data_IF_111784069803
#
_entry.id   IF_111784069803
#
_cell.length_a   1.000
_cell.length_b   1.000
_cell.length_c   1.000
_cell.angle_alpha   90.00
_cell.angle_beta   90.00
_cell.angle_gamma   90.00
#
_symmetry.space_group_name_H-M   'P 1'
#
loop_
_entity.id
_entity.type
_entity.pdbx_description
1 polymer ?
#
# COMPACT_ATOMS: atom_id res chain seq x y z
N UNK A 1 -35.24 -41.28 -19.01
CA UNK A 1 -35.28 -40.66 -17.66
C UNK A 1 -33.73 -41.29 -17.29
N UNK A 2 -32.56 -40.77 -17.15
CA UNK A 2 -31.15 -40.48 -16.46
C UNK A 2 -31.11 -40.88 -14.98
N UNK A 3 -31.34 -41.56 -14.55
CA UNK A 3 -31.60 -41.58 -12.86
C UNK A 3 -29.84 -41.47 -12.24
N UNK A 4 -29.76 -40.40 -11.87
CA UNK A 4 -28.61 -40.14 -11.38
C UNK A 4 -27.78 -40.54 -10.17
N UNK A 5 -26.91 -41.49 -10.37
CA UNK A 5 -26.34 -42.11 -8.98
C UNK A 5 -25.91 -41.40 -7.76
N UNK A 6 -26.33 -42.13 -6.75
CA UNK A 6 -25.93 -41.30 -5.41
C UNK A 6 -24.20 -41.03 -5.10
N UNK A 7 -23.68 -42.54 -6.39
CA UNK A 7 -22.24 -41.40 -5.74
C UNK A 7 -21.80 -40.95 -6.67
N UNK A 8 -22.49 -40.03 -8.08
CA UNK A 8 -22.26 -39.43 -8.54
C UNK A 8 -22.88 -38.02 -8.09
N UNK A 9 -23.45 -37.83 -7.10
CA UNK A 9 -24.29 -36.79 -6.22
C UNK A 9 -22.78 -36.13 -5.31
N UNK A 10 -22.19 -37.49 -4.52
CA UNK A 10 -21.32 -37.27 -3.72
C UNK A 10 -20.28 -36.87 -3.97
N UNK A 11 -19.93 -37.43 -5.24
CA UNK A 11 -18.56 -36.82 -6.06
C UNK A 11 -18.78 -35.68 -6.39
N UNK A 12 -19.54 -34.94 -6.98
CA UNK A 12 -19.88 -33.13 -7.23
C UNK A 12 -19.70 -32.89 -5.83
N UNK A 13 -20.51 -33.09 -5.04
CA UNK A 13 -20.55 -32.19 -3.47
C UNK A 13 -19.34 -32.08 -2.82
N UNK A 14 -18.78 -33.56 -3.02
CA UNK A 14 -16.88 -33.51 -2.62
C UNK A 14 -16.01 -32.51 -3.47
N UNK A 15 -16.19 -32.10 -4.46
CA UNK A 15 -15.59 -31.64 -5.99
C UNK A 15 -15.67 -30.39 -5.75
N UNK A 16 -17.16 -29.72 -5.33
CA UNK A 16 -17.57 -28.07 -4.86
C UNK A 16 -16.89 -27.80 -3.56
N UNK A 17 -16.89 -28.78 -2.57
CA UNK A 17 -16.49 -28.41 -1.41
C UNK A 17 -14.94 -27.98 -1.36
N UNK A 18 -13.89 -28.92 -2.13
CA UNK A 18 -13.01 -29.00 -2.38
C UNK A 18 -12.39 -27.16 -3.01
N UNK A 19 -12.83 -27.19 -4.05
CA UNK A 19 -13.15 -25.81 -4.76
C UNK A 19 -13.23 -24.79 -4.26
N UNK A 20 -14.34 -24.96 -3.36
CA UNK A 20 -14.41 -23.94 -2.59
C UNK A 20 -13.20 -23.39 -1.42
N UNK A 21 -13.03 -24.47 -1.01
CA UNK A 21 -11.95 -24.74 0.27
C UNK A 21 -10.83 -23.75 -0.28
N UNK A 22 -10.24 -24.49 -1.55
CA UNK A 22 -9.07 -23.67 -2.19
C UNK A 22 -8.99 -22.36 -2.36
N UNK A 23 -10.48 -21.82 -2.38
CA UNK A 23 -9.93 -19.91 -2.52
C UNK A 23 -9.97 -19.45 -1.46
N UNK A 24 -10.57 -19.97 -0.13
CA UNK A 24 -10.37 -19.29 1.16
C UNK A 24 -9.05 -18.33 1.46
N UNK A 25 -7.52 -18.96 0.89
CA UNK A 25 -6.61 -18.12 1.49
C UNK A 25 -5.72 -17.20 0.60
N UNK A 26 -6.14 -16.22 -0.16
CA UNK A 26 -5.86 -15.33 -1.38
C UNK A 26 -5.19 -13.82 0.13
N UNK A 27 -4.69 -14.44 1.59
CA UNK A 27 -3.87 -13.20 2.31
C UNK A 27 -2.68 -13.04 1.70
N UNK A 28 -2.49 -12.31 0.24
CA UNK A 28 -1.04 -12.20 -0.41
C UNK A 28 -0.91 -10.90 0.22
N UNK A 29 -1.78 -9.73 0.96
CA UNK A 29 -1.39 -8.32 1.66
C UNK A 29 -0.31 -9.16 2.90
N UNK A 30 0.96 -8.47 2.83
CA UNK A 30 1.50 -8.44 4.64
C UNK A 30 1.54 -6.86 5.09
N UNK A 31 1.08 -7.95 6.75
CA UNK A 31 1.02 -6.40 7.32
C UNK A 31 2.46 -5.83 7.80
N UNK A 32 2.27 -4.37 8.05
CA UNK A 32 3.63 -4.04 8.93
C UNK A 32 3.04 -2.71 9.43
N UNK A 33 3.86 -3.17 10.81
CA UNK A 33 3.99 -1.59 11.69
C UNK A 33 4.47 -0.09 11.36
N UNK A 34 4.00 0.60 10.99
CA UNK A 34 5.20 2.08 10.80
C UNK A 34 5.77 2.67 12.39
N UNK A 35 6.87 2.24 12.28
CA UNK A 35 7.95 2.10 13.54
C UNK A 35 8.40 3.78 13.82
N UNK A 36 8.02 4.48 12.67
CA UNK A 36 8.51 6.10 12.72
C UNK A 36 7.30 7.12 12.42
N UNK A 37 7.97 8.78 12.07
CA UNK A 37 7.64 9.46 11.94
C UNK A 37 7.61 10.10 10.44
N UNK A 38 8.07 9.66 10.08
CA UNK A 38 8.88 9.91 8.64
C UNK A 38 7.33 9.84 7.52
N UNK A 39 6.31 9.16 7.67
CA UNK A 39 5.30 9.29 6.87
C UNK A 39 3.89 10.17 7.28
N UNK A 40 4.16 10.47 8.65
CA UNK A 40 3.33 11.49 8.99
C UNK A 40 2.86 13.01 8.40
N UNK A 41 1.77 13.25 8.09
CA UNK A 41 0.30 13.08 8.56
C UNK A 41 -0.44 11.54 8.32
N UNK A 42 0.26 11.21 7.03
CA UNK A 42 -0.80 10.23 6.22
C UNK A 42 -0.71 8.73 6.95
N UNK A 43 0.56 8.31 7.67
CA UNK A 43 0.82 7.30 8.10
C UNK A 43 1.10 7.66 9.71
N UNK A 44 0.41 7.75 10.64
CA UNK A 44 1.14 7.52 11.91
C UNK A 44 2.11 6.85 12.62
N UNK A 45 3.13 6.38 13.54
CA UNK A 45 3.63 5.89 13.87
C UNK A 45 2.63 4.93 14.54
N UNK A 46 2.82 3.90 14.64
CA UNK A 46 2.11 2.73 15.14
C UNK A 46 0.87 2.10 14.19
N UNK A 47 0.52 2.56 12.99
CA UNK A 47 0.01 2.51 11.86
C UNK A 47 0.19 0.77 11.36
N UNK A 48 -0.57 0.10 11.72
CA UNK A 48 -0.49 -0.99 10.68
C UNK A 48 -0.85 -1.12 9.03
N UNK A 49 -0.33 -1.49 8.39
CA UNK A 49 -0.32 -1.14 6.71
C UNK A 49 -0.52 -2.73 5.95
N UNK A 50 -1.27 -2.47 5.24
CA UNK A 50 -1.69 -3.84 4.40
C UNK A 50 -0.97 -3.36 2.98
N UNK A 51 0.10 -4.31 2.75
CA UNK A 51 1.46 -4.41 1.80
C UNK A 51 1.08 -5.66 0.84
N UNK A 52 0.48 -4.87 -0.37
CA UNK A 52 0.70 -5.87 -1.52
C UNK A 52 1.73 -5.73 -2.43
N UNK A 53 2.55 -6.86 -2.70
CA UNK A 53 3.60 -6.88 -3.02
C UNK A 53 3.15 -7.10 -5.26
N UNK A 54 3.81 -6.01 -5.86
CA UNK A 54 3.93 -5.78 -7.18
C UNK A 54 3.99 -6.89 -7.97
N UNK A 55 2.95 -6.96 -8.52
CA UNK A 55 2.71 -8.59 -9.64
C UNK A 55 3.42 -7.62 -11.54
N UNK A 56 3.04 -7.46 -11.88
CA UNK A 56 3.10 -7.34 -12.82
C UNK A 56 2.93 -5.53 -13.75
N UNK A 57 2.63 -5.37 -12.62
CA UNK A 57 2.35 -3.76 -12.51
C UNK A 57 3.40 -3.02 -12.03
N UNK A 58 4.14 -1.61 -13.01
CA UNK A 58 4.81 -1.57 -12.13
C UNK A 58 4.41 -0.26 -11.51
N UNK A 59 5.47 0.37 -10.48
CA UNK A 59 5.39 1.48 -9.21
C UNK A 59 4.69 2.31 -9.98
N UNK A 60 3.83 3.41 -9.76
CA UNK A 60 3.10 4.25 -10.25
C UNK A 60 3.31 5.94 -9.14
N UNK A 61 3.37 7.26 -9.51
CA UNK A 61 3.63 7.91 -9.06
C UNK A 61 2.82 8.48 -7.52
N UNK A 62 2.74 8.65 -6.92
CA UNK A 62 2.07 8.94 -5.20
C UNK A 62 1.78 7.46 -4.57
N UNK A 63 2.38 6.04 -5.17
CA UNK A 63 2.23 5.12 -4.42
C UNK A 63 3.18 5.33 -3.18
N UNK A 64 2.54 4.24 -2.29
CA UNK A 64 3.43 4.38 -1.03
C UNK A 64 3.78 2.77 -0.77
N UNK A 65 5.15 2.92 -0.76
CA UNK A 65 5.85 1.65 -0.94
C UNK A 65 6.53 1.11 0.47
N UNK A 66 6.71 -0.04 0.18
CA UNK A 66 7.56 -0.65 1.46
C UNK A 66 8.79 -1.18 0.71
N UNK A 67 9.55 -0.99 1.26
CA UNK A 67 11.26 -1.50 0.22
C UNK A 67 12.04 -1.68 1.43
N UNK A 68 13.36 -2.57 1.14
CA UNK A 68 14.66 -3.12 2.01
C UNK A 68 15.26 -1.50 1.96
N UNK A 69 15.74 -1.45 2.76
CA UNK A 69 16.75 -0.27 2.34
C UNK A 69 18.51 -1.07 2.33
N UNK A 70 18.59 0.40 0.89
CA UNK A 70 20.12 0.11 0.64
C UNK A 70 21.07 -0.26 1.35
N UNK A 71 21.07 0.48 2.45
CA UNK A 71 22.10 0.54 3.20
C UNK A 71 21.80 -0.40 4.49
N UNK A 72 20.92 -0.83 4.78
CA UNK A 72 20.57 -1.82 5.97
C UNK A 72 19.58 -2.76 5.65
N UNK A 73 19.88 -4.01 5.15
CA UNK A 73 19.38 -4.26 3.49
C UNK A 73 18.00 -5.79 4.99
N UNK A 74 18.51 -5.46 6.28
CA UNK A 74 17.59 -6.24 7.93
C UNK A 74 16.41 -5.18 7.64
N UNK A 75 16.50 -3.75 7.71
CA UNK A 75 15.12 -2.85 7.59
C UNK A 75 14.66 -2.52 6.06
N UNK A 76 12.72 -2.54 6.78
CA UNK A 76 12.15 -2.16 5.65
C UNK A 76 11.97 -0.50 5.96
N UNK A 77 11.42 -0.07 4.86
CA UNK A 77 11.41 1.41 5.24
C UNK A 77 10.01 1.99 4.53
N UNK A 78 9.08 2.69 4.32
CA UNK A 78 7.97 2.92 4.10
C UNK A 78 7.84 4.27 3.47
N UNK A 79 8.25 4.87 2.14
CA UNK A 79 7.95 5.69 1.19
C UNK A 79 7.18 6.21 0.49
N UNK A 80 6.91 7.60 -0.25
CA UNK A 80 6.04 7.73 -1.10
C UNK A 80 6.86 8.04 -2.59
N UNK A 81 6.25 7.40 -3.76
CA UNK A 81 7.09 7.32 -4.87
C UNK A 81 6.59 8.94 -5.58
N UNK A 82 7.78 9.31 -5.39
CA UNK A 82 7.80 11.18 -6.23
C UNK A 82 7.78 11.04 -7.78
N UNK A 83 8.93 10.28 -8.04
CA UNK A 83 8.69 10.17 -9.80
C UNK A 83 9.64 8.71 -9.78
N UNK A 84 9.21 8.37 -11.03
CA UNK A 84 9.29 7.49 -12.11
C UNK A 84 10.92 7.56 -13.20
N UNK A 85 11.19 6.21 -13.50
CA UNK A 85 12.10 6.02 -14.24
C UNK A 85 11.90 7.29 -15.30
N UNK A 86 12.69 8.57 -15.68
CA UNK A 86 12.79 8.85 -16.96
C UNK A 86 12.39 10.05 -16.56
N UNK A 87 11.70 10.50 -14.97
CA UNK A 87 11.60 11.87 -14.28
C UNK A 87 12.75 12.80 -14.17
N UNK A 88 12.74 14.05 -14.29
CA UNK A 88 13.04 15.01 -13.60
C UNK A 88 12.93 15.24 -12.27
N UNK A 89 13.24 15.17 -11.08
CA UNK A 89 12.52 15.85 -9.88
C UNK A 89 13.77 16.83 -9.32
N UNK A 90 13.24 18.34 -8.91
CA UNK A 90 13.91 18.56 -8.37
C UNK A 90 13.11 19.77 -7.11
N UNK A 91 13.92 20.14 -6.73
CA UNK A 91 13.31 20.66 -5.24
C UNK A 91 14.37 22.24 -5.39
N UNK A 92 12.73 23.07 -5.30
CA UNK A 92 13.55 24.71 -5.13
C UNK A 92 12.71 25.15 -3.55
N UNK A 93 13.32 26.02 -3.41
CA UNK A 93 13.19 27.07 -1.57
C UNK A 93 11.97 25.61 -1.16
N UNK A 94 12.15 24.38 -0.97
CA UNK A 94 11.72 23.89 -0.15
C UNK A 94 10.33 22.98 -1.09
N UNK A 95 10.16 23.68 -1.95
CA UNK A 95 8.96 22.53 -2.85
C UNK A 95 9.41 22.21 -4.05
N UNK A 96 9.07 20.74 -4.73
CA UNK A 96 9.10 19.62 -5.12
C UNK A 96 8.59 20.26 -6.58
N UNK A 97 9.22 19.92 -7.46
CA UNK A 97 8.97 19.56 -8.77
C UNK A 97 9.42 18.40 -9.78
N UNK A 98 8.40 18.45 -10.36
CA UNK A 98 8.39 16.86 -11.39
C UNK A 98 8.46 17.28 -12.96
N UNK A 99 9.53 16.92 -13.63
CA UNK A 99 9.36 17.75 -14.90
C UNK A 99 8.57 19.39 -15.01
N UNK A 100 9.22 19.84 -14.35
CA UNK A 100 9.38 21.27 -14.07
C UNK A 100 8.23 21.64 -13.69
N UNK A 101 6.97 20.84 -13.20
CA UNK A 101 5.56 21.29 -13.12
C UNK A 101 6.00 21.06 -11.09
N UNK A 102 5.39 22.24 -10.61
CA UNK A 102 5.12 22.24 -9.13
C UNK A 102 4.40 20.77 -8.63
N UNK A 103 5.09 19.70 -7.89
CA UNK A 103 4.02 18.59 -7.07
C UNK A 103 2.95 19.23 -6.29
N UNK A 104 1.82 19.06 -6.43
CA UNK A 104 0.53 19.18 -5.57
C UNK A 104 1.02 17.74 -4.31
N UNK A 105 1.20 18.55 -3.11
CA UNK A 105 1.39 17.26 -2.05
C UNK A 105 0.47 17.85 -0.92
N UNK A 106 -0.86 17.50 -1.19
CA UNK A 106 -1.84 17.14 0.11
C UNK A 106 -1.68 16.30 1.34
N UNK A 107 -0.56 15.75 1.20
CA UNK A 107 -0.07 14.64 2.18
C UNK A 107 0.91 15.79 3.26
N UNK A 108 1.63 17.01 2.79
CA UNK A 108 2.25 17.17 3.62
C UNK A 108 1.13 18.51 4.21
N UNK A 109 2.15 18.40 5.64
CA UNK A 109 1.15 19.36 7.09
C UNK A 109 1.14 20.58 6.11
N UNK A 110 -0.43 21.52 5.87
CA UNK A 110 -0.58 22.71 5.46
C UNK A 110 0.08 23.40 6.81
N UNK A 111 0.63 24.10 7.15
CA UNK A 111 0.65 25.02 8.05
C UNK A 111 -0.71 26.38 8.55
N UNK A 112 -1.50 26.43 7.04
CA UNK A 112 -2.21 27.08 6.88
C UNK A 112 -3.88 26.31 6.98
N UNK A 113 -3.83 25.30 7.54
CA UNK A 113 -4.81 24.31 7.79
C UNK A 113 -4.88 23.71 8.89
N UNK A 114 -4.87 24.60 10.07
CA UNK A 114 -4.70 24.36 11.23
C UNK A 114 -6.47 23.82 11.14
N UNK A 115 -6.81 22.51 12.26
CA UNK A 115 -8.01 22.38 12.86
C UNK A 115 -7.73 22.37 14.18
N UNK A 116 -6.10 22.82 14.97
CA UNK A 116 -6.18 23.64 16.15
C UNK A 116 -6.79 24.99 16.81
N UNK A 117 -8.17 24.66 16.85
CA UNK A 117 -8.92 25.32 18.09
C UNK A 117 -7.75 26.14 18.71
N UNK A 118 -8.13 27.09 19.42
CA UNK A 118 -7.42 27.87 20.84
C UNK A 118 -7.45 27.11 21.93
N UNK A 119 -5.83 26.38 22.46
CA UNK A 119 -5.76 26.43 23.93
C UNK A 119 -5.56 27.22 24.90
N UNK A 120 -6.81 27.90 25.30
CA UNK A 120 -6.45 28.37 26.70
C UNK A 120 -5.68 27.33 27.51
N UNK A 121 -4.56 28.46 27.80
CA UNK A 121 -3.44 28.19 28.94
C UNK A 121 -4.07 28.72 30.38
#
# INVERSE_FOLDING_TARGET
MKTVSVSSLLIVSICLAVLAAGCFDSDYARKFEVGGSAMAPSFPHGTIVHVEEYGIDEPQRSDVVVFRSPDHPDLRLIRRIIGVPGDLVEIRDGLVYVNGTLLDEPYKWDPVVCPCGPWDI
#
